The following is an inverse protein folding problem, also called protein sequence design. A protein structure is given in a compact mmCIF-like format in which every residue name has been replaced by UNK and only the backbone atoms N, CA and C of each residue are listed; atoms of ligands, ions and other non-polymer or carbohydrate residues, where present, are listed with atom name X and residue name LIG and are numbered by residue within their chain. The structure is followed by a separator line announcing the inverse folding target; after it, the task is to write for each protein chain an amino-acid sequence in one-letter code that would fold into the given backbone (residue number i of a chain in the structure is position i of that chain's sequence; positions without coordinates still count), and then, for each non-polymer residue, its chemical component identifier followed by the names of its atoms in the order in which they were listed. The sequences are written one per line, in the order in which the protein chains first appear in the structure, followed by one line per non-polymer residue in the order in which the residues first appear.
data_IF_054104993546
#
_entry.id   IF_054104993546
#
_cell.length_a   1.000
_cell.length_b   1.000
_cell.length_c   1.000
_cell.angle_alpha   90.00
_cell.angle_beta   90.00
_cell.angle_gamma   90.00
#
_symmetry.space_group_name_H-M   'P 1'
#
loop_
_entity.id
_entity.type
_entity.pdbx_description
1 polymer ?
#
# COMPACT_ATOMS: atom_id res chain seq x y z
N UNK A 1 15.71 0.04 -1.61
CA UNK A 1 14.89 -1.56 -2.05
C UNK A 1 13.01 -1.68 -1.33
N UNK A 2 12.53 -2.27 -2.25
CA UNK A 2 11.00 -2.01 -1.78
C UNK A 2 11.12 -3.87 -1.64
N UNK A 3 10.01 -3.83 -0.50
CA UNK A 3 10.41 -5.04 0.61
C UNK A 3 9.77 -6.54 -0.37
N UNK A 4 10.10 -7.26 0.30
CA UNK A 4 9.14 -8.76 -0.09
C UNK A 4 7.47 -8.76 -0.25
N UNK A 5 7.12 -7.60 -0.08
CA UNK A 5 5.42 -7.22 0.23
C UNK A 5 5.16 -6.02 -0.58
N UNK A 6 4.48 -5.61 0.40
CA UNK A 6 3.64 -4.25 0.03
C UNK A 6 5.00 -2.74 0.56
N UNK A 7 4.72 -2.22 -0.13
CA UNK A 7 5.41 -0.68 -0.01
C UNK A 7 4.48 0.17 0.50
N UNK A 8 4.49 0.59 1.10
CA UNK A 8 3.98 2.17 1.58
C UNK A 8 4.79 3.30 0.99
N UNK A 9 4.78 4.14 0.11
CA UNK A 9 5.74 5.47 -0.27
C UNK A 9 4.90 6.67 0.40
N UNK A 10 5.72 7.54 0.80
CA UNK A 10 4.96 8.76 1.27
C UNK A 10 5.58 9.97 1.66
N UNK A 11 5.03 11.38 1.47
CA UNK A 11 5.70 12.34 1.71
C UNK A 11 5.42 12.49 3.13
N UNK A 12 6.81 13.67 3.91
CA UNK A 12 6.90 13.34 4.92
C UNK A 12 5.95 14.07 5.69
N UNK A 13 4.51 15.00 4.80
CA UNK A 13 3.02 15.50 5.32
C UNK A 13 2.23 14.38 5.62
N UNK A 14 2.76 13.16 5.14
CA UNK A 14 2.03 11.96 5.20
C UNK A 14 2.31 11.07 6.34
N UNK A 15 3.31 10.95 7.18
CA UNK A 15 4.27 10.37 7.93
C UNK A 15 3.35 9.67 9.16
N UNK A 16 1.85 10.19 9.50
CA UNK A 16 0.96 9.72 10.51
C UNK A 16 0.39 8.68 10.34
N UNK A 17 -0.43 9.13 8.52
CA UNK A 17 -1.10 7.74 7.65
C UNK A 17 -0.36 7.07 7.49
N UNK A 18 0.79 7.21 6.96
CA UNK A 18 1.97 6.17 6.61
C UNK A 18 2.08 5.00 7.78
N UNK A 19 2.43 5.77 9.09
CA UNK A 19 2.55 4.76 10.11
C UNK A 19 1.07 4.21 10.66
N UNK A 20 0.02 4.73 10.28
CA UNK A 20 -1.75 4.15 10.54
C UNK A 20 -2.11 2.57 9.90
N UNK A 21 -1.33 3.43 8.46
CA UNK A 21 -1.56 2.18 7.06
C UNK A 21 -0.55 0.79 7.62
N UNK A 22 0.75 1.14 7.89
CA UNK A 22 2.01 0.31 8.49
C UNK A 22 1.24 -0.59 9.32
N UNK A 23 1.12 0.03 10.56
CA UNK A 23 -0.01 -0.49 11.72
C UNK A 23 -0.87 -1.53 11.88
N UNK A 24 -1.74 -0.96 10.63
CA UNK A 24 -2.96 -1.94 10.02
C UNK A 24 -2.52 -3.00 9.34
N UNK A 25 -1.55 -3.06 8.28
CA UNK A 25 -1.08 -4.24 7.59
C UNK A 25 -0.44 -5.00 8.62
N UNK A 26 -0.06 -4.40 9.75
CA UNK A 26 0.57 -5.74 10.76
C UNK A 26 -0.27 -6.19 11.37
N UNK A 27 -1.26 -5.73 11.74
CA UNK A 27 -2.65 -6.10 12.47
C UNK A 27 -3.36 -7.21 11.68
N UNK A 28 -3.04 -7.54 10.41
CA UNK A 28 -3.56 -8.43 9.43
C UNK A 28 -2.46 -9.34 8.94
N UNK A 29 -0.80 -9.32 9.57
CA UNK A 29 -0.20 -10.19 9.28
C UNK A 29 0.42 -9.99 8.03
N UNK A 30 -0.10 -8.40 7.26
CA UNK A 30 0.64 -8.83 6.06
C UNK A 30 1.99 -7.79 5.65
N UNK A 31 2.99 -8.23 5.29
CA UNK A 31 4.44 -8.09 5.11
C UNK A 31 4.47 -6.57 4.30
N UNK A 32 4.94 -5.86 5.25
CA UNK A 32 4.69 -4.30 4.42
C UNK A 32 5.34 -3.14 5.17
N UNK A 33 6.28 -2.58 4.68
CA UNK A 33 7.28 -1.79 4.76
C UNK A 33 6.81 -0.04 4.37
N UNK A 34 7.48 1.16 5.03
CA UNK A 34 7.00 2.11 4.76
C UNK A 34 9.01 3.07 4.29
N UNK A 35 8.26 3.58 3.54
CA UNK A 35 9.92 4.42 2.91
C UNK A 35 9.15 6.13 2.24
N UNK A 36 9.49 6.68 3.41
CA UNK A 36 9.96 8.43 2.53
C UNK A 36 10.20 8.42 1.57
N UNK A 37 9.90 9.39 0.74
CA UNK A 37 10.13 10.17 -0.76
C UNK A 37 10.19 11.13 -0.42
N UNK A 38 11.10 12.00 -1.62
CA UNK A 38 11.50 14.11 -1.16
C UNK A 38 10.31 14.10 -1.81
N UNK A 39 9.16 13.86 -3.05
CA UNK A 39 8.79 14.17 -3.86
C UNK A 39 8.09 12.53 -4.63
N UNK A 40 6.53 12.29 -4.83
CA UNK A 40 6.24 11.03 -5.57
C UNK A 40 5.43 12.12 -6.96
N UNK A 41 4.06 12.43 -7.41
CA UNK A 41 3.68 13.47 -8.10
C UNK A 41 2.94 14.13 -7.33
N UNK A 42 3.04 15.83 -8.55
CA UNK A 42 2.26 16.68 -7.28
C UNK A 42 0.82 16.56 -6.53
N UNK A 43 0.50 15.50 -6.87
CA UNK A 43 -1.13 15.40 -6.53
C UNK A 43 -1.06 14.04 -5.29
N UNK A 44 -0.11 13.08 -5.53
CA UNK A 44 0.15 12.48 -4.42
C UNK A 44 0.90 11.91 -3.64
N UNK A 45 0.20 12.13 -2.09
CA UNK A 45 0.94 12.43 -1.20
C UNK A 45 1.47 10.60 -0.28
N UNK A 46 0.45 10.05 -0.66
CA UNK A 46 0.85 8.30 -0.04
C UNK A 46 0.70 7.42 -0.91
N UNK A 47 1.29 6.68 -1.57
CA UNK A 47 0.78 5.36 -2.13
C UNK A 47 1.07 4.31 -1.60
N UNK A 48 0.90 2.77 -1.90
CA UNK A 48 0.81 1.42 -1.33
C UNK A 48 1.06 1.04 -2.58
N UNK A 49 2.59 0.60 -3.16
CA UNK A 49 3.28 -0.13 -4.19
C UNK A 49 3.28 -1.62 -3.91
N UNK A 50 2.82 -2.58 -4.80
CA UNK A 50 3.29 -3.96 -4.90
C UNK A 50 4.43 -4.20 -5.07
N UNK A 51 5.00 -5.15 -4.78
CA UNK A 51 6.17 -6.14 -4.99
C UNK A 51 7.02 -5.86 -6.78
N UNK A 52 5.66 -5.85 -7.58
CA UNK A 52 5.73 -6.05 -8.83
C UNK A 52 6.00 -4.20 -9.11
N UNK A 53 6.36 -3.55 -7.98
CA UNK A 53 6.35 -1.83 -8.61
C UNK A 53 5.26 -1.26 -9.14
N UNK A 54 4.05 -1.97 -9.32
CA UNK A 54 3.08 -1.63 -9.92
C UNK A 54 2.11 -0.67 -8.40
N UNK A 55 1.95 0.68 -8.43
CA UNK A 55 0.97 1.21 -8.09
C UNK A 55 -0.49 0.73 -7.47
N UNK A 56 -0.70 -0.04 -6.53
CA UNK A 56 -2.26 -0.60 -5.90
C UNK A 56 -3.16 0.17 -5.75
N UNK A 57 -2.06 1.54 -5.20
CA UNK A 57 -3.68 2.37 -4.50
C UNK A 57 -2.63 3.44 -4.24
N UNK A 58 -3.02 5.13 -4.50
CA UNK A 58 -2.55 6.12 -4.15
C UNK A 58 -3.92 7.23 -3.61
N UNK A 59 -3.26 8.70 -2.58
CA UNK A 59 -4.57 9.17 -2.00
C UNK A 59 -3.25 10.57 -1.91
N UNK A 60 -4.37 11.74 -2.83
CA UNK A 60 -3.69 12.79 -2.25
C UNK A 60 -4.43 13.32 -0.75
N UNK A 61 -5.21 12.98 -0.45
CA UNK A 61 -5.89 12.89 1.36
C UNK A 61 -5.23 12.23 2.28
N UNK A 62 -4.95 12.73 3.22
CA UNK A 62 -4.37 11.70 4.55
C UNK A 62 -6.07 10.61 4.38
N UNK A 63 -5.43 9.38 4.63
CA UNK A 63 -6.55 8.27 4.51
C UNK A 63 -7.57 8.00 5.68
N UNK A 64 -8.52 9.01 5.50
CA UNK A 64 -9.30 8.71 6.55
C UNK A 64 -10.38 7.43 6.89
N UNK A 65 -10.20 6.48 5.93
CA UNK A 65 -10.69 5.11 5.72
C UNK A 65 -10.41 4.08 6.02
N UNK A 66 -10.30 3.03 7.38
CA UNK A 66 -9.43 2.47 7.39
C UNK A 66 -9.96 0.86 6.43
N UNK A 67 -11.17 1.19 6.21
CA UNK A 67 -12.09 -0.03 5.49
C UNK A 67 -11.31 0.27 3.75
N UNK A 68 -11.27 1.17 3.05
CA UNK A 68 -10.57 1.48 2.23
C UNK A 68 -8.87 1.01 2.12
N UNK A 69 -8.44 1.00 2.90
CA UNK A 69 -6.73 0.74 2.97
C UNK A 69 -7.60 -1.65 3.20
N UNK A 70 -8.02 -1.69 3.84
CA UNK A 70 -8.25 -3.29 3.89
C UNK A 70 -9.00 -3.66 2.40
N UNK A 71 -9.47 -2.96 1.86
CA UNK A 71 -10.04 -3.04 0.13
C UNK A 71 -8.76 -3.16 -0.91
N UNK A 72 -7.64 -2.07 -0.49
CA UNK A 72 -6.59 -1.98 -1.48
C UNK A 72 -5.71 -3.57 -0.69
N UNK A 73 -5.44 -3.74 0.35
CA UNK A 73 -4.54 -4.62 0.46
C UNK A 73 -5.23 -6.09 0.14
N UNK A 74 -6.76 -6.39 0.40
CA UNK A 74 -7.37 -7.12 0.15
C UNK A 74 -7.18 -7.90 -1.38
N UNK A 75 -7.49 -6.54 -2.18
CA UNK A 75 -7.07 -6.61 -3.79
C UNK A 75 -6.04 -7.35 -4.08
N UNK A 76 -5.34 -7.18 -3.13
CA UNK A 76 -3.76 -7.55 -3.75
C UNK A 76 -3.27 -8.59 -3.05
N UNK A 77 -4.28 -9.68 -2.73
CA UNK A 77 -3.80 -11.13 -2.53
C UNK A 77 -2.94 -11.03 -3.96
N UNK A 78 -2.04 -12.31 -4.57
CA UNK A 78 -2.05 -12.91 -5.60
C UNK A 78 -2.87 -13.78 -5.92
N UNK A 79 -3.83 -13.39 -7.07
CA UNK A 79 -4.59 -14.38 -7.64
C UNK A 79 -3.70 -15.43 -7.95
N UNK A 80 -3.80 -16.79 -7.25
CA UNK A 80 -2.66 -17.88 -7.47
C UNK A 80 -2.84 -18.13 -9.25
N UNK A 81 -2.16 -17.63 -10.29
CA UNK A 81 -2.28 -18.68 -11.77
C UNK A 81 -2.82 -19.90 -11.79
N UNK A 82 -3.17 -20.64 -10.82
CA UNK A 82 -3.33 -21.57 -11.03
C UNK A 82 -4.80 -22.04 -10.60
N UNK A 83 -5.49 -20.35 -10.03
CA UNK A 83 -7.24 -20.50 -10.54
C UNK A 83 -7.75 -19.69 -11.13
N UNK A 84 -6.55 -19.32 -12.21
CA UNK A 84 -7.49 -18.69 -13.80
C UNK A 84 -7.65 -20.01 -14.56
N UNK A 85 -7.55 -21.18 -13.93
CA UNK A 85 -8.07 -22.31 -14.95
C UNK A 85 -8.94 -22.85 -14.58
N UNK A 86 -10.01 -22.53 -14.56
CA UNK A 86 -11.24 -23.83 -14.85
C UNK A 86 -12.81 -22.99 -14.63
N UNK A 87 -13.16 -22.19 -15.65
CA UNK A 87 -15.00 -22.69 -16.16
C UNK A 87 -15.00 -21.70 -17.29
#
# INVERSE_FOLDING_TARGET
MLGPGFTIVYVDDAAADAATLLTAARDRGIPTTAVRGDRLDPITRIALVRLDHVVAWRSSDACWDPKHVAAVVGAAVPVDPASATLR
#
